data_IF_366557209733
#
_entry.id   IF_366557209733
#
_cell.length_a   1.000
_cell.length_b   1.000
_cell.length_c   1.000
_cell.angle_alpha   90.00
_cell.angle_beta   90.00
_cell.angle_gamma   90.00
#
_symmetry.space_group_name_H-M   'P 1'
#
loop_
_entity.id
_entity.type
_entity.pdbx_description
1 polymer ?
#
# COMPACT_ATOMS: atom_id res chain seq x y z
N UNK A 1 -1.99 -37.33 9.23
CA UNK A 1 -2.15 -36.92 7.84
C UNK A 1 -1.81 -35.18 6.94
N UNK A 2 -0.77 -35.49 6.55
CA UNK A 2 -0.13 -33.93 5.76
C UNK A 2 -0.96 -33.16 5.28
N UNK A 3 -0.98 -32.04 5.79
CA UNK A 3 -1.93 -30.98 5.08
C UNK A 3 -1.63 -30.84 4.02
N UNK A 4 -2.32 -30.40 2.88
CA UNK A 4 -2.20 -30.47 1.43
C UNK A 4 -1.75 -28.70 1.13
N UNK A 5 -1.35 -27.89 2.19
CA UNK A 5 -0.90 -27.02 1.84
C UNK A 5 0.30 -26.61 1.02
N UNK A 6 -0.29 -25.03 0.73
CA UNK A 6 1.08 -24.54 0.18
C UNK A 6 2.05 -23.54 0.84
N UNK A 7 3.20 -23.67 0.49
CA UNK A 7 4.28 -22.93 1.51
C UNK A 7 4.09 -21.47 0.29
N UNK A 8 4.09 -20.49 1.14
CA UNK A 8 3.51 -19.14 0.39
C UNK A 8 5.17 -18.08 0.49
N UNK A 9 6.26 -18.76 1.48
CA UNK A 9 7.27 -17.69 2.04
C UNK A 9 7.22 -17.60 3.65
N UNK A 10 8.34 -17.26 3.85
CA UNK A 10 8.40 -16.79 5.36
C UNK A 10 7.68 -16.01 6.20
N UNK A 11 7.37 -15.51 7.10
CA UNK A 11 6.89 -14.44 8.07
C UNK A 11 8.20 -13.65 8.63
N UNK A 12 8.98 -12.91 8.50
CA UNK A 12 10.42 -12.24 8.60
C UNK A 12 9.95 -10.92 9.30
N UNK A 13 10.47 -10.20 10.53
CA UNK A 13 10.92 -9.77 11.45
C UNK A 13 12.30 -9.52 11.85
N UNK A 14 12.98 -7.79 11.43
CA UNK A 14 13.94 -7.95 11.79
C UNK A 14 14.52 -6.46 12.80
N UNK A 15 12.85 -6.38 13.54
CA UNK A 15 13.01 -5.35 14.57
C UNK A 15 11.39 -5.55 15.23
N UNK A 16 11.28 -5.24 16.98
CA UNK A 16 10.39 -4.13 17.26
C UNK A 16 9.35 -3.64 16.68
N UNK A 17 8.00 -3.25 16.30
CA UNK A 17 7.33 -2.67 16.20
C UNK A 17 7.46 -1.37 16.96
N UNK A 18 7.44 -0.12 16.64
CA UNK A 18 6.90 1.05 17.49
C UNK A 18 5.32 0.93 17.92
N UNK A 19 5.11 1.75 18.82
CA UNK A 19 3.75 1.60 19.26
C UNK A 19 2.85 2.15 18.14
N UNK A 20 1.33 1.87 18.05
CA UNK A 20 0.95 1.93 17.05
C UNK A 20 1.01 1.86 15.39
N UNK A 21 2.33 1.30 15.14
CA UNK A 21 2.39 0.69 13.63
C UNK A 21 1.90 -0.28 12.96
N UNK A 22 1.69 -0.09 12.15
CA UNK A 22 0.81 -1.31 11.89
C UNK A 22 1.52 -2.12 10.43
N UNK A 23 1.35 -3.17 10.73
CA UNK A 23 1.87 -4.44 9.69
C UNK A 23 0.14 -4.84 8.83
N UNK A 24 0.80 -5.11 7.37
CA UNK A 24 -0.11 -5.42 6.65
C UNK A 24 -0.05 -6.37 5.55
N UNK A 25 -1.16 -7.90 5.86
CA UNK A 25 -1.14 -8.69 4.67
C UNK A 25 -1.63 -8.41 3.64
N UNK A 26 -1.47 -8.99 2.68
CA UNK A 26 -2.32 -8.77 1.09
C UNK A 26 -1.71 -10.26 0.62
N UNK A 27 -3.46 -10.64 0.40
CA UNK A 27 -3.42 -11.94 -0.55
C UNK A 27 -3.71 -11.79 -2.15
N UNK A 28 -2.98 -12.06 -3.29
CA UNK A 28 -3.35 -11.60 -4.17
C UNK A 28 -4.07 -13.16 -4.91
N UNK A 29 -4.46 -13.63 -5.82
CA UNK A 29 -4.71 -14.38 -6.86
C UNK A 29 -3.57 -14.25 -7.73
N UNK A 30 -2.07 -15.20 -8.06
CA UNK A 30 -0.90 -15.33 -8.23
C UNK A 30 -1.52 -15.02 -10.30
N UNK A 31 -2.35 -16.03 -10.65
CA UNK A 31 -2.93 -15.88 -12.58
C UNK A 31 -3.18 -14.53 -12.35
N UNK A 32 -4.39 -13.84 -11.66
CA UNK A 32 -5.60 -13.11 -12.14
C UNK A 32 -4.57 -10.99 -11.47
N UNK A 33 -3.94 -11.69 -10.52
CA UNK A 33 -3.22 -10.48 -10.17
C UNK A 33 -3.93 -9.52 -9.01
N UNK A 34 -5.38 -10.69 -8.61
CA UNK A 34 -6.32 -9.48 -8.15
C UNK A 34 -5.65 -9.62 -6.73
N UNK A 35 -6.39 -8.30 -6.01
CA UNK A 35 -6.43 -8.83 -4.21
C UNK A 35 -7.61 -9.71 -3.90
N UNK A 36 -7.43 -10.64 -3.51
CA UNK A 36 -8.16 -11.30 -2.57
C UNK A 36 -8.66 -10.92 -1.06
N UNK A 37 -7.48 -10.90 -0.63
CA UNK A 37 -7.92 -11.00 0.96
C UNK A 37 -6.94 -9.77 1.33
N UNK A 38 -7.20 -8.57 2.51
CA UNK A 38 -6.30 -7.53 2.72
C UNK A 38 -6.43 -7.63 4.82
N UNK A 39 -5.64 -8.20 5.43
CA UNK A 39 -5.51 -7.64 6.61
C UNK A 39 -4.63 -7.42 7.49
N UNK A 40 -5.02 -6.25 8.36
CA UNK A 40 -4.32 -5.45 9.08
C UNK A 40 -4.13 -5.72 10.25
N UNK A 41 -2.56 -5.52 10.90
CA UNK A 41 -2.44 -5.80 12.55
C UNK A 41 -1.94 -4.70 13.17
N UNK A 42 -1.92 -4.34 14.63
CA UNK A 42 -1.39 -3.49 15.20
C UNK A 42 -1.24 -4.25 16.14
N UNK A 43 0.08 -4.76 17.18
CA UNK A 43 0.60 -4.65 18.44
C UNK A 43 -0.11 -4.42 19.47
N UNK A 44 -0.62 -4.68 20.19
CA UNK A 44 -0.81 -3.98 21.60
C UNK A 44 0.24 -3.16 22.41
N UNK A 45 0.45 -2.39 23.23
CA UNK A 45 1.16 -1.30 23.39
C UNK A 45 2.01 -2.06 24.24
N UNK A 46 1.89 -3.44 24.87
CA UNK A 46 3.17 -4.09 25.94
C UNK A 46 3.48 -5.56 24.63
N UNK A 47 3.11 -5.70 23.56
CA UNK A 47 3.46 -6.68 22.67
C UNK A 47 3.97 -6.59 21.52
N UNK A 48 4.98 -5.42 21.65
CA UNK A 48 5.66 -4.40 20.66
C UNK A 48 7.17 -5.68 20.22
N UNK A 49 7.55 -6.56 20.61
CA UNK A 49 9.03 -7.26 21.01
C UNK A 49 8.74 -7.81 19.62
N UNK A 50 9.92 -8.08 18.37
CA UNK A 50 9.99 -8.63 17.60
C UNK A 50 9.12 -10.58 17.36
N UNK A 51 9.47 -11.33 18.45
CA UNK A 51 9.51 -12.29 18.42
C UNK A 51 8.33 -13.10 18.93
N UNK A 52 7.03 -12.02 19.90
CA UNK A 52 5.83 -11.83 20.64
C UNK A 52 4.94 -11.27 19.12
N UNK A 53 5.00 -10.15 18.77
CA UNK A 53 4.16 -9.77 17.85
C UNK A 53 3.94 -10.26 16.66
N UNK A 54 5.26 -11.08 16.20
CA UNK A 54 5.16 -12.18 14.58
C UNK A 54 3.79 -13.26 14.89
N UNK A 55 4.21 -13.48 16.53
CA UNK A 55 3.63 -14.99 16.91
C UNK A 55 1.78 -13.99 17.02
N UNK A 56 1.87 -13.14 17.76
CA UNK A 56 0.38 -12.86 17.71
C UNK A 56 -0.45 -12.16 16.17
N UNK A 57 0.83 -11.73 15.47
CA UNK A 57 0.18 -11.21 13.65
C UNK A 57 0.15 -13.06 13.26
N UNK A 58 0.76 -13.84 13.24
CA UNK A 58 0.17 -15.27 12.47
C UNK A 58 -0.99 -16.10 13.74
N UNK A 59 -0.85 -15.91 14.95
CA UNK A 59 -2.48 -16.23 15.43
C UNK A 59 -3.65 -15.29 15.03
N UNK A 60 -3.84 -13.87 14.79
CA UNK A 60 -4.63 -12.87 14.47
C UNK A 60 -4.89 -13.28 12.45
N UNK A 61 -3.93 -14.13 11.97
CA UNK A 61 -3.92 -14.33 9.86
C UNK A 61 -5.21 -15.55 10.65
N UNK A 62 -4.99 -16.59 11.38
CA UNK A 62 -5.35 -17.69 10.86
C UNK A 62 -6.55 -17.84 11.84
N UNK A 63 -6.87 -16.54 12.90
CA UNK A 63 -8.40 -16.34 12.99
C UNK A 63 -8.85 -15.65 12.23
N UNK A 64 -9.07 -14.47 10.94
CA UNK A 64 -8.99 -13.78 9.86
C UNK A 64 -9.11 -14.29 8.46
N UNK A 65 -8.24 -14.90 8.71
CA UNK A 65 -7.65 -15.63 6.89
C UNK A 65 -8.63 -16.35 6.49
N UNK A 66 -9.42 -16.61 5.07
CA UNK A 66 -10.45 -17.43 4.99
C UNK A 66 -9.24 -18.37 3.84
N UNK A 67 -8.39 -17.70 3.36
CA UNK A 67 -7.31 -18.31 2.08
C UNK A 67 -5.92 -18.62 2.80
N UNK A 68 -5.50 -18.00 3.79
CA UNK A 68 -4.29 -18.45 4.48
C UNK A 68 -4.23 -19.00 5.86
N UNK A 69 -2.99 -19.45 6.48
CA UNK A 69 -2.85 -19.51 7.85
C UNK A 69 -1.27 -19.81 7.86
N UNK A 70 -1.08 -19.29 9.42
CA UNK A 70 0.53 -18.54 9.75
C UNK A 70 0.92 -19.47 10.57
N UNK A 71 2.37 -19.94 10.67
CA UNK A 71 2.80 -20.94 11.57
C UNK A 71 3.67 -22.06 11.44
N UNK A 72 4.24 -23.05 11.89
CA UNK A 72 4.74 -24.30 11.24
C UNK A 72 4.27 -25.75 11.46
N UNK A 73 4.29 -26.45 10.98
CA UNK A 73 4.08 -27.82 11.41
C UNK A 73 5.63 -28.79 11.72
N UNK A 74 5.42 -28.89 12.84
CA UNK A 74 6.32 -29.93 13.61
C UNK A 74 6.63 -31.04 12.87
N UNK A 75 7.61 -31.45 13.59
CA UNK A 75 7.98 -33.23 12.87
C UNK A 75 6.87 -34.39 13.31
N UNK A 76 5.89 -33.63 14.36
CA UNK A 76 5.17 -34.97 14.43
C UNK A 76 3.64 -34.58 13.53
N UNK A 77 3.50 -33.68 12.44
CA UNK A 77 2.80 -33.03 11.68
C UNK A 77 1.48 -32.31 12.55
N UNK A 78 1.75 -31.49 13.64
CA UNK A 78 1.29 -30.46 14.70
C UNK A 78 1.72 -29.36 14.63
N UNK A 79 0.07 -28.52 14.02
CA UNK A 79 0.36 -26.96 13.57
C UNK A 79 0.42 -26.33 14.56
N UNK A 80 1.93 -25.44 14.81
CA UNK A 80 1.63 -24.35 16.14
C UNK A 80 2.16 -23.19 15.20
N UNK A 81 1.86 -21.78 16.07
CA UNK A 81 2.48 -20.85 16.10
C UNK A 81 3.27 -20.55 16.74
N UNK A 82 4.87 -20.19 16.72
CA UNK A 82 6.00 -19.82 17.28
C UNK A 82 6.55 -18.40 17.49
N UNK A 83 6.68 -18.17 19.05
CA UNK A 83 7.36 -16.98 19.48
C UNK A 83 8.93 -17.06 18.56
N UNK A 84 8.89 -16.46 17.47
CA UNK A 84 9.86 -16.60 16.56
C UNK A 84 9.87 -15.14 15.52
N UNK A 85 11.04 -14.41 14.95
CA UNK A 85 11.30 -13.70 14.30
C UNK A 85 11.23 -14.17 12.52
N UNK A 86 11.20 -15.61 12.40
CA UNK A 86 12.11 -15.85 11.44
C UNK A 86 11.51 -17.56 11.34
N UNK A 87 10.64 -18.31 12.07
CA UNK A 87 10.50 -19.85 11.85
C UNK A 87 9.35 -20.04 11.36
N UNK A 88 8.37 -18.78 11.31
CA UNK A 88 6.63 -19.49 11.02
C UNK A 88 6.57 -18.67 9.64
N UNK A 89 5.92 -19.53 9.02
CA UNK A 89 4.98 -19.15 7.41
C UNK A 89 4.14 -19.12 6.91
N UNK A 90 4.11 -18.46 5.86
CA UNK A 90 2.54 -18.25 5.33
C UNK A 90 2.22 -19.59 4.66
N UNK A 91 1.18 -20.08 4.60
CA UNK A 91 0.81 -21.47 3.94
C UNK A 91 -1.04 -20.98 3.30
N UNK A 92 -0.87 -21.55 2.37
CA UNK A 92 -2.12 -21.07 1.69
C UNK A 92 -3.05 -22.70 1.56
N UNK A 93 -4.35 -22.37 1.66
CA UNK A 93 -5.03 -23.46 2.33
C UNK A 93 -6.20 -23.99 1.15
N UNK A 94 -6.00 -23.34 0.09
CA UNK A 94 -6.83 -23.15 -0.82
C UNK A 94 -5.98 -24.08 -1.95
N UNK A 95 -7.27 -24.01 -3.17
CA UNK A 95 -6.99 -24.74 -4.37
C UNK A 95 -6.04 -23.70 -5.40
N UNK A 96 -6.16 -22.23 -5.15
CA UNK A 96 -6.05 -21.09 -5.79
C UNK A 96 -4.49 -21.22 -5.42
N UNK A 97 -3.45 -20.45 -6.91
CA UNK A 97 -2.41 -20.17 -6.75
C UNK A 97 -2.71 -18.78 -6.68
N UNK A 98 -2.08 -19.02 -5.02
CA UNK A 98 -1.72 -17.19 -4.20
C UNK A 98 -0.07 -16.70 -4.20
N UNK A 99 -0.64 -15.49 -4.27
CA UNK A 99 0.91 -14.96 -3.62
C UNK A 99 0.60 -13.83 -2.39
N UNK A 100 1.03 -13.81 -1.33
CA UNK A 100 1.19 -13.48 0.02
C UNK A 100 2.15 -11.72 -0.23
N UNK A 101 2.10 -11.03 0.24
CA UNK A 101 2.90 -9.50 -0.02
C UNK A 101 2.55 -8.83 1.53
N UNK A 102 3.68 -8.91 2.09
CA UNK A 102 3.31 -8.29 3.82
C UNK A 102 4.05 -7.22 3.49
N UNK A 103 4.36 -6.21 4.73
CA UNK A 103 4.81 -5.10 5.12
C UNK A 103 5.45 -5.28 6.35
N UNK A 104 6.14 -6.47 6.35
CA UNK A 104 6.80 -6.70 7.58
C UNK A 104 8.20 -6.20 7.69
N UNK A 105 8.57 -6.18 9.12
CA UNK A 105 10.42 -5.18 8.94
C UNK A 105 11.19 -5.75 8.88
N UNK A 106 11.63 -5.72 8.44
CA UNK A 106 12.70 -7.07 7.44
C UNK A 106 13.40 -6.11 6.17
N UNK A 107 14.16 -5.67 6.10
CA UNK A 107 14.87 -5.50 4.52
C UNK A 107 14.64 -6.56 3.60
N UNK A 108 14.91 -7.44 3.78
CA UNK A 108 14.92 -8.49 3.07
C UNK A 108 13.67 -8.92 2.15
N UNK A 109 12.35 -8.12 3.12
CA UNK A 109 11.09 -8.20 2.83
C UNK A 109 11.11 -7.42 1.78
N UNK A 110 11.83 -6.31 1.17
CA UNK A 110 11.58 -5.09 0.32
C UNK A 110 12.46 -5.58 -1.02
N UNK A 111 11.64 -5.07 -2.06
CA UNK A 111 12.77 -4.97 -3.37
C UNK A 111 14.04 -3.53 -3.11
N UNK A 112 14.86 -3.75 -4.05
CA UNK A 112 15.87 -2.96 -4.42
C UNK A 112 15.06 -2.13 -5.34
N UNK A 113 14.14 -2.04 -6.29
CA UNK A 113 13.84 -0.90 -6.91
C UNK A 113 12.85 -0.29 -6.29
N UNK A 114 13.16 0.83 -5.45
CA UNK A 114 12.64 1.64 -4.70
C UNK A 114 12.32 2.92 -5.89
N UNK A 115 11.12 3.63 -5.32
CA UNK A 115 10.62 4.91 -5.22
C UNK A 115 11.52 5.68 -5.19
N UNK A 116 12.32 6.74 -5.91
CA UNK A 116 12.58 8.17 -5.22
C UNK A 116 11.79 9.04 -4.60
N UNK A 117 11.76 9.59 -3.64
CA UNK A 117 10.92 10.00 -2.77
C UNK A 117 11.40 11.44 -2.79
N UNK A 118 12.01 12.63 -3.62
CA UNK A 118 12.76 13.81 -3.64
C UNK A 118 12.41 14.55 -5.18
N UNK A 119 12.73 15.61 -4.82
CA UNK A 119 12.19 16.92 -5.66
C UNK A 119 13.67 17.70 -5.38
N UNK A 120 14.04 17.81 -6.92
CA UNK A 120 14.99 19.46 -6.67
C UNK A 120 14.51 20.40 -6.04
N UNK A 121 13.37 21.03 -6.38
CA UNK A 121 12.31 21.96 -6.46
C UNK A 121 11.60 22.10 -5.21
N UNK A 122 11.89 22.94 -4.51
CA UNK A 122 10.91 24.08 -3.03
C UNK A 122 9.60 24.04 -3.56
N UNK A 123 8.52 23.29 -2.89
CA UNK A 123 7.16 23.98 -3.47
C UNK A 123 7.00 25.04 -3.30
N UNK A 124 6.13 26.19 -4.21
CA UNK A 124 6.31 27.53 -4.72
C UNK A 124 4.79 27.83 -3.69
N UNK A 125 3.73 26.81 -3.38
CA UNK A 125 2.84 26.90 -2.46
C UNK A 125 2.51 25.91 -1.33
N UNK A 126 1.79 26.29 -0.06
CA UNK A 126 1.48 24.97 0.59
C UNK A 126 0.26 24.55 0.02
N UNK A 127 -0.68 25.33 -1.58
CA UNK A 127 -1.89 24.23 -1.84
C UNK A 127 -1.65 23.18 -3.03
N UNK A 128 -0.46 23.34 -2.59
CA UNK A 128 0.49 22.21 -3.67
C UNK A 128 -0.21 20.38 -3.29
N UNK A 129 -0.98 19.83 -3.57
CA UNK A 129 -1.40 18.57 -3.05
C UNK A 129 0.11 17.69 -4.29
N UNK A 130 0.64 16.79 -3.58
CA UNK A 130 1.17 15.32 -3.49
C UNK A 130 0.33 14.00 -3.84
N UNK A 131 0.20 13.33 -4.84
CA UNK A 131 -0.19 11.98 -4.78
C UNK A 131 0.60 10.90 -5.48
N UNK A 132 0.26 10.15 -4.64
CA UNK A 132 0.92 8.78 -4.44
C UNK A 132 0.10 7.39 -5.10
N UNK A 133 0.41 6.97 -6.21
CA UNK A 133 -0.10 5.95 -6.70
C UNK A 133 0.07 4.26 -6.64
N UNK A 134 -0.10 3.82 -5.90
CA UNK A 134 0.04 2.19 -5.90
C UNK A 134 -0.84 1.23 -6.78
N UNK A 135 -0.22 0.79 -7.69
CA UNK A 135 -0.77 -0.39 -8.70
C UNK A 135 -0.72 -1.51 -8.68
N UNK A 136 -1.90 -2.23 -8.74
CA UNK A 136 -0.71 -3.98 -9.23
C UNK A 136 0.16 -4.17 -10.16
N UNK A 137 -0.35 -5.59 -10.31
CA UNK A 137 1.05 -5.72 -11.75
C UNK A 137 0.01 -5.86 -13.14
N UNK A 138 -0.87 -5.96 -12.96
CA UNK A 138 -2.01 -5.64 -13.85
C UNK A 138 -2.32 -3.93 -14.20
N UNK A 139 -1.82 -2.97 -13.30
CA UNK A 139 -2.46 -1.60 -13.46
C UNK A 139 -3.32 -1.15 -12.68
N UNK A 140 -3.82 -2.32 -12.06
CA UNK A 140 -5.29 -1.91 -11.21
C UNK A 140 -4.75 -1.31 -9.64
N UNK A 141 -5.46 0.19 -9.78
CA UNK A 141 -5.48 0.97 -8.94
C UNK A 141 -5.54 0.28 -6.72
N UNK A 142 -4.83 -0.20 -6.31
CA UNK A 142 -4.82 -0.69 -4.92
C UNK A 142 -5.10 0.51 -4.11
N UNK A 143 -4.28 1.55 -3.68
CA UNK A 143 -4.78 3.02 -3.15
C UNK A 143 -3.99 4.11 -4.03
N UNK A 144 -4.43 5.07 -3.64
CA UNK A 144 -3.87 6.47 -3.30
C UNK A 144 -3.42 7.26 -2.42
N UNK A 145 -2.31 7.58 -1.73
CA UNK A 145 -2.34 8.79 -0.95
C UNK A 145 -2.26 10.21 -1.54
N UNK A 146 -2.96 10.97 -0.61
CA UNK A 146 -2.89 12.25 -1.00
C UNK A 146 -2.01 13.04 0.57
N UNK A 147 -1.32 14.15 -0.40
CA UNK A 147 -0.69 14.78 0.89
C UNK A 147 -0.59 16.27 0.52
N UNK A 148 -0.48 17.13 1.57
CA UNK A 148 -0.67 18.82 1.34
C UNK A 148 0.69 19.00 2.71
N UNK A 149 2.00 19.45 1.85
CA UNK A 149 2.27 20.02 2.94
C UNK A 149 1.87 21.11 3.39
N UNK A 150 2.77 21.10 4.79
CA UNK A 150 1.63 22.18 5.97
C UNK A 150 3.28 23.10 5.41
N UNK A 151 2.85 24.85 5.42
CA UNK A 151 3.54 26.00 4.67
C UNK A 151 4.58 26.17 5.31
N UNK A 152 5.50 25.77 6.84
CA UNK A 152 6.60 25.90 7.20
C UNK A 152 7.20 24.80 6.78
N UNK A 153 7.16 23.91 6.08
CA UNK A 153 8.15 22.41 5.34
C UNK A 153 7.63 21.89 3.80
N UNK A 154 7.97 23.58 2.98
CA UNK A 154 7.62 23.16 1.76
C UNK A 154 8.99 23.48 1.06
N UNK A 155 10.38 23.46 2.15
CA UNK A 155 11.88 22.63 1.28
C UNK A 155 11.86 21.31 1.07
N UNK A 156 12.09 20.65 0.07
CA UNK A 156 12.69 19.33 -0.35
C UNK A 156 12.96 18.23 0.57
N UNK A 157 13.84 18.21 1.71
CA UNK A 157 14.24 17.65 2.89
C UNK A 157 12.43 17.70 3.81
N UNK A 158 11.93 18.26 4.02
CA UNK A 158 10.62 18.38 5.22
C UNK A 158 9.70 17.90 4.78
N UNK A 159 9.17 18.24 3.48
CA UNK A 159 7.81 17.87 2.88
C UNK A 159 7.91 16.74 2.77
N UNK A 160 9.57 15.93 2.19
CA UNK A 160 9.38 14.31 1.39
C UNK A 160 9.35 13.59 3.00
N UNK A 161 10.09 14.01 4.06
CA UNK A 161 9.93 13.39 5.07
C UNK A 161 8.57 13.14 6.00
N UNK A 162 7.81 14.39 6.05
CA UNK A 162 6.28 14.11 6.44
C UNK A 162 5.70 13.76 4.81
N UNK A 163 5.65 13.41 4.06
CA UNK A 163 5.23 12.46 3.07
C UNK A 163 5.20 11.15 3.38
N UNK A 164 7.01 10.81 3.82
CA UNK A 164 7.44 9.40 4.54
C UNK A 164 6.54 9.18 5.52
N UNK A 165 6.33 10.16 6.50
CA UNK A 165 5.38 9.84 7.80
C UNK A 165 3.71 9.45 7.18
N UNK A 166 3.42 10.41 6.56
CA UNK A 166 2.07 10.03 5.91
C UNK A 166 1.84 8.69 5.21
N UNK A 167 2.73 8.36 4.23
CA UNK A 167 2.67 7.02 3.99
C UNK A 167 2.71 5.62 5.15
N UNK A 168 4.04 5.78 5.65
CA UNK A 168 3.77 4.75 6.57
C UNK A 168 2.96 4.57 7.72
N UNK A 169 1.73 6.14 8.22
CA UNK A 169 -0.02 5.72 8.57
C UNK A 169 -0.53 5.26 7.78
N UNK A 170 -0.70 5.54 6.69
CA UNK A 170 -2.51 5.33 6.01
C UNK A 170 -1.73 4.10 4.94
N UNK A 171 -0.23 3.47 4.83
CA UNK A 171 -0.08 2.92 3.36
C UNK A 171 -0.38 1.38 3.69
N UNK A 172 -1.01 0.31 2.98
CA UNK A 172 -1.43 -0.92 3.21
C UNK A 172 -0.34 -1.53 2.88
N UNK A 173 0.07 -1.14 1.36
CA UNK A 173 0.93 -2.00 0.58
C UNK A 173 2.50 -1.50 0.87
N UNK A 174 3.11 -0.69 1.34
CA UNK A 174 4.31 0.23 0.76
C UNK A 174 4.82 0.82 2.05
N UNK A 175 6.21 1.08 2.29
CA UNK A 175 6.39 2.21 3.16
C UNK A 175 7.40 2.92 2.71
N UNK A 176 7.77 4.13 3.38
CA UNK A 176 8.44 4.71 2.95
C UNK A 176 9.62 5.84 4.06
N UNK A 177 10.52 5.93 3.21
CA UNK A 177 11.79 6.12 4.49
C UNK A 177 13.09 6.02 3.63
N UNK A 178 14.26 6.44 4.53
CA UNK A 178 15.63 5.80 4.43
C UNK A 178 15.67 4.12 4.90
N UNK A 179 17.11 3.78 4.05
CA UNK A 179 17.57 2.45 5.05
C UNK A 179 18.14 2.97 6.20
N UNK A 180 17.80 2.38 7.31
CA UNK A 180 18.40 2.09 8.75
C UNK A 180 18.42 0.66 9.21
N UNK A 181 19.01 -0.40 8.37
CA UNK A 181 19.46 -1.54 9.24
C UNK A 181 17.99 -2.39 8.68
N UNK A 182 17.08 -2.91 9.56
CA UNK A 182 15.12 -3.49 9.47
C UNK A 182 14.64 -2.21 9.54
N UNK A 183 15.16 -0.97 9.59
CA UNK A 183 14.07 -0.20 9.66
C UNK A 183 13.97 0.72 8.03
N UNK A 184 12.93 1.25 7.70
CA UNK A 184 12.56 2.13 6.92
C UNK A 184 12.10 3.37 7.57
N UNK A 185 12.71 4.52 7.83
CA UNK A 185 12.14 5.75 8.54
C UNK A 185 12.36 7.21 7.78
N UNK A 186 11.37 7.98 7.89
CA UNK A 186 11.56 9.07 7.35
C UNK A 186 12.74 10.31 7.88
N UNK A 187 12.83 10.28 6.71
CA UNK A 187 14.77 11.57 7.10
C UNK A 187 14.31 12.60 6.76
N UNK A 188 15.30 13.89 7.33
CA UNK A 188 14.95 15.13 6.66
C UNK A 188 15.58 15.79 5.70
N UNK A 189 16.59 15.00 4.92
CA UNK A 189 17.14 14.87 3.98
C UNK A 189 16.97 14.79 2.51
N UNK A 190 16.86 15.49 1.99
CA UNK A 190 15.98 15.95 0.58
C UNK A 190 16.35 15.07 -0.59
N UNK A 191 17.41 14.14 -0.45
CA UNK A 191 17.59 12.63 -1.05
C UNK A 191 17.86 11.71 -0.44
N UNK A 192 16.78 11.66 0.39
CA UNK A 192 17.58 9.87 1.80
C UNK A 192 16.36 9.07 1.30
N UNK A 193 15.07 9.87 1.15
CA UNK A 193 13.95 8.97 1.05
C UNK A 193 13.09 8.20 -0.04
N UNK A 194 13.14 7.08 -0.02
CA UNK A 194 12.38 6.47 -1.11
C UNK A 194 10.88 6.09 -0.64
N UNK A 195 10.09 5.46 -1.47
CA UNK A 195 8.54 4.57 -1.45
C UNK A 195 9.34 3.20 -2.20
N UNK A 196 8.97 2.22 -0.43
CA UNK A 196 9.55 0.79 -0.76
C UNK A 196 8.64 0.21 -1.23
N UNK A 197 8.88 -0.90 -2.06
CA UNK A 197 7.96 -1.69 -2.42
C UNK A 197 8.34 -3.22 -1.80
N UNK A 198 7.05 -4.12 -1.41
CA UNK A 198 7.40 -5.15 -1.32
C UNK A 198 7.97 -6.23 -2.18
N UNK A 199 9.06 -6.93 -2.01
CA UNK A 199 9.62 -8.29 -2.67
C UNK A 199 8.76 -8.65 -3.62
N UNK A 200 9.07 -8.98 -5.18
CA UNK A 200 8.42 -10.29 -5.34
C UNK A 200 6.67 -9.54 -5.55
N UNK A 201 6.37 -8.70 -5.60
CA UNK A 201 4.64 -8.01 -5.03
C UNK A 201 4.23 -7.91 -6.72
N UNK A 202 5.26 -7.50 -7.51
CA UNK A 202 4.79 -7.03 -8.80
C UNK A 202 3.78 -5.53 -8.43
N UNK A 203 3.86 -4.89 -7.77
CA UNK A 203 3.16 -3.65 -7.19
C UNK A 203 4.33 -2.36 -7.89
N UNK A 204 3.64 -1.48 -8.58
CA UNK A 204 4.22 -0.37 -8.87
C UNK A 204 4.00 1.01 -8.03
N UNK A 205 4.78 2.04 -8.42
CA UNK A 205 4.82 3.10 -7.48
C UNK A 205 4.89 4.19 -8.47
N UNK A 206 3.99 5.12 -8.51
CA UNK A 206 4.30 6.46 -8.78
C UNK A 206 3.97 7.82 -8.72
N UNK A 207 3.86 8.86 -8.05
CA UNK A 207 4.11 10.17 -7.35
C UNK A 207 4.32 11.04 -7.83
N UNK A 208 3.58 12.45 -7.83
CA UNK A 208 3.18 13.29 -9.27
C UNK A 208 2.97 14.72 -8.28
N UNK A 209 3.13 15.77 -8.18
CA UNK A 209 2.69 16.94 -8.24
C UNK A 209 0.93 17.12 -8.42
N UNK A 210 -0.22 17.13 -7.61
CA UNK A 210 -1.28 17.07 -8.16
C UNK A 210 -1.95 18.98 -8.17
N UNK A 211 -1.84 18.91 -9.04
CA UNK A 211 -2.47 20.45 -9.37
C UNK A 211 -3.65 20.12 -10.70
N UNK A 212 -4.16 20.93 -10.93
CA UNK A 212 -5.20 21.41 -11.38
C UNK A 212 -4.66 20.69 -13.45
N UNK A 213 -4.91 20.15 -13.93
CA UNK A 213 -4.36 19.66 -15.13
C UNK A 213 -5.92 20.00 -16.48
N UNK A 214 -5.56 20.01 -17.74
CA UNK A 214 -6.28 20.60 -18.50
C UNK A 214 -6.59 18.98 -19.16
N UNK A 215 -7.99 18.24 -18.86
CA UNK A 215 -7.71 17.24 -18.79
C UNK A 215 -8.70 16.73 -20.25
N UNK A 216 -8.55 17.45 -20.99
CA UNK A 216 -9.42 17.74 -22.30
C UNK A 216 -10.59 18.88 -22.35
N UNK A 217 -11.12 19.70 -23.78
CA UNK A 217 -12.33 20.52 -23.63
C UNK A 217 -13.06 19.94 -23.72
N UNK A 218 -14.43 20.67 -23.86
CA UNK A 218 -15.33 19.69 -23.79
C UNK A 218 -15.99 20.95 -24.87
N UNK A 219 -16.62 20.05 -26.24
CA UNK A 219 -17.16 20.61 -27.42
C UNK A 219 -18.20 20.57 -26.94
N UNK A 220 -18.63 21.74 -27.75
CA UNK A 220 -20.48 21.70 -27.91
C UNK A 220 -20.63 22.43 -29.26
N UNK A 221 -21.74 21.03 -29.96
CA UNK A 221 -22.31 21.47 -31.45
C UNK A 221 -23.00 22.75 -31.30
N UNK A 222 -23.56 22.33 -30.01
CA UNK A 222 -25.43 23.10 -29.72
C UNK A 222 -25.25 23.46 -28.42
N UNK A 223 -26.37 24.33 -28.55
CA UNK A 223 -27.08 24.64 -27.11
C UNK A 223 -27.51 23.22 -26.41
N UNK A 224 -27.89 23.04 -25.01
CA UNK A 224 -28.65 22.33 -24.55
C UNK A 224 -29.58 22.48 -24.09
N UNK A 225 -30.77 21.35 -24.49
CA UNK A 225 -32.19 22.03 -24.02
C UNK A 225 -32.51 21.72 -22.75
N UNK A 226 -33.40 22.60 -22.15
CA UNK A 226 -34.02 22.36 -21.35
C UNK A 226 -34.28 21.04 -20.66
N UNK A 227 -33.95 20.27 -18.97
CA UNK A 227 -33.58 19.47 -18.52
C UNK A 227 -32.95 18.24 -19.21
N UNK A 228 -32.36 18.53 -20.32
CA UNK A 228 -31.22 17.48 -20.84
C UNK A 228 -30.20 16.91 -20.09
N UNK A 229 -29.67 15.99 -19.20
CA UNK A 229 -29.11 15.53 -18.84
C UNK A 229 -27.81 14.81 -19.57
N UNK A 230 -26.65 16.21 -19.40
CA UNK A 230 -25.07 15.85 -19.73
C UNK A 230 -24.26 14.95 -18.50
N UNK A 231 -23.75 13.82 -19.52
CA UNK A 231 -22.67 13.01 -18.33
C UNK A 231 -21.72 13.13 -18.65
N UNK A 232 -20.34 13.54 -17.65
CA UNK A 232 -18.95 13.42 -17.76
C UNK A 232 -18.88 12.18 -16.96
N UNK A 233 -18.00 11.77 -17.71
CA UNK A 233 -17.21 9.99 -17.12
C UNK A 233 -16.19 10.58 -17.11
N UNK A 234 -14.96 10.64 -16.27
CA UNK A 234 -14.15 10.13 -15.63
C UNK A 234 -13.18 8.73 -16.05
N UNK A 235 -12.21 8.42 -16.64
CA UNK A 235 -11.57 7.13 -16.88
C UNK A 235 -10.10 7.12 -16.49
N UNK A 236 -9.88 5.91 -15.73
CA UNK A 236 -8.33 5.52 -15.00
C UNK A 236 -7.69 4.90 -16.74
N UNK A 237 -6.44 5.73 -16.52
CA UNK A 237 -6.05 6.07 -18.14
C UNK A 237 -5.41 4.67 -18.65
N UNK A 238 -4.72 3.94 -17.06
CA UNK A 238 -4.31 3.04 -17.01
C UNK A 238 -4.87 1.75 -16.88
N UNK A 239 -6.17 1.44 -16.00
CA UNK A 239 -6.61 0.35 -16.11
C UNK A 239 -7.87 0.33 -16.87
N UNK A 240 -8.25 1.34 -17.70
CA UNK A 240 -9.07 1.91 -18.63
C UNK A 240 -10.69 1.16 -17.74
N UNK A 241 -10.77 1.52 -16.79
CA UNK A 241 -11.45 1.29 -15.43
C UNK A 241 -12.41 2.89 -15.52
N UNK A 242 -13.74 2.93 -14.94
CA UNK A 242 -14.44 4.30 -14.68
C UNK A 242 -13.89 4.51 -13.46
N UNK A 243 -13.67 5.84 -13.50
CA UNK A 243 -13.54 6.20 -11.86
C UNK A 243 -14.20 7.67 -11.36
N UNK A 244 -15.21 8.32 -12.16
CA UNK A 244 -16.12 8.66 -11.35
C UNK A 244 -17.47 9.06 -12.69
N UNK A 245 -18.77 9.61 -12.37
CA UNK A 245 -19.78 10.54 -12.95
C UNK A 245 -20.57 11.13 -12.62
N UNK A 246 -20.38 12.51 -13.06
CA UNK A 246 -20.83 13.75 -12.60
C UNK A 246 -22.08 13.65 -14.02
N UNK A 247 -23.12 13.82 -13.51
CA UNK A 247 -24.41 14.34 -14.18
C UNK A 247 -25.07 15.81 -13.95
N UNK A 248 -24.93 16.29 -15.19
CA UNK A 248 -25.73 17.82 -15.13
C UNK A 248 -27.03 17.66 -15.89
N UNK A 249 -27.89 18.46 -15.11
CA UNK A 249 -29.22 18.86 -15.94
C UNK A 249 -29.36 20.62 -16.60
N UNK A 250 -29.16 20.51 -17.74
CA UNK A 250 -29.31 21.70 -18.14
C UNK A 250 -30.60 22.23 -18.00
N UNK A 251 -30.54 23.93 -17.48
CA UNK A 251 -31.87 24.94 -17.23
C UNK A 251 -32.05 25.96 -18.24
N UNK A 252 -33.13 25.85 -19.01
CA UNK A 252 -33.51 27.17 -19.75
C UNK A 252 -33.15 28.47 -18.34
N UNK A 253 -32.36 29.64 -18.82
CA UNK A 253 -32.96 30.55 -17.83
C UNK A 253 -33.86 31.47 -18.12
N UNK A 254 -34.33 31.89 -17.09
CA UNK A 254 -35.93 32.24 -16.33
C UNK A 254 -36.13 33.54 -17.76
#
# INVERSE_FOLDING_TARGET
MKRNWIDLGEVLSGRDLAEGERVTLNVFDKGLNTLLEQISFRPRREQTGQRVWVADFCRHINTHSALVRAGTESDSGEWQVLESSYQNHFWGICSRALRVVATLPRQINWSSERVALHSEKTLSSANTSIRVNVRSATGERLETITFTPSAKRLSPGLWTKDLAVQINNTSLFVRAGRENGDRIEPYWEGKSNYVWIPKDSGITVTWNFNGPREAGRIPSDRDAVDQERISLLAFDNVADKPLDRITLTARAEK
#
